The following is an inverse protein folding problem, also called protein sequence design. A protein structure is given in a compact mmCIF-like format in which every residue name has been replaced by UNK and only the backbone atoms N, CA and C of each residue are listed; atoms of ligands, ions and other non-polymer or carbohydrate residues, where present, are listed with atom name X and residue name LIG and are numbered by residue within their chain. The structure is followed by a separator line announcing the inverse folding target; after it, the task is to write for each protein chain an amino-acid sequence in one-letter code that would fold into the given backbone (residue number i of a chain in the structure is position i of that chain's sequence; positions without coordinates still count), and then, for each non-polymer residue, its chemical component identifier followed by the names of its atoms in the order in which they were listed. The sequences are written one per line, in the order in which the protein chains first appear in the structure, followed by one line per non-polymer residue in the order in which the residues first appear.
data_IF_100447560556
#
_entry.id   IF_100447560556
#
_cell.length_a   1.000
_cell.length_b   1.000
_cell.length_c   1.000
_cell.angle_alpha   90.00
_cell.angle_beta   90.00
_cell.angle_gamma   90.00
#
_symmetry.space_group_name_H-M   'P 1'
#
loop_
_entity.id
_entity.type
_entity.pdbx_description
1 polymer ?
#
# COMPACT_ATOMS: atom_id res chain seq x y z
N UNK A 1 -3.99 68.17 -15.70
CA UNK A 1 -3.51 67.13 -14.90
C UNK A 1 -3.98 66.00 -14.77
N UNK A 2 -3.34 64.92 -14.98
CA UNK A 2 -3.54 63.42 -15.70
C UNK A 2 -3.57 62.92 -14.10
N UNK A 3 -4.69 61.91 -13.92
CA UNK A 3 -4.06 61.20 -12.59
C UNK A 3 -3.77 59.77 -12.75
N UNK A 4 -2.73 59.02 -12.42
CA UNK A 4 -1.74 57.65 -12.83
C UNK A 4 -3.01 56.88 -12.02
N UNK A 5 -3.65 55.95 -12.75
CA UNK A 5 -3.98 54.86 -12.29
C UNK A 5 -3.23 53.93 -12.17
N UNK A 6 -3.13 53.60 -10.68
CA UNK A 6 -1.80 52.81 -10.66
C UNK A 6 -2.51 51.20 -10.26
N UNK A 7 -2.33 50.36 -11.16
CA UNK A 7 -2.62 48.91 -11.82
C UNK A 7 -1.93 48.47 -10.74
N UNK A 8 -2.69 48.32 -9.46
CA UNK A 8 -2.41 46.99 -8.36
C UNK A 8 -2.95 45.75 -9.12
N UNK A 9 -1.86 44.95 -9.52
CA UNK A 9 -1.66 43.73 -9.98
C UNK A 9 -1.82 42.85 -8.97
N UNK A 10 -3.28 42.79 -8.69
CA UNK A 10 -3.49 41.54 -8.10
C UNK A 10 -3.25 40.07 -8.68
N UNK A 11 -1.93 39.74 -8.34
CA UNK A 11 -1.62 38.48 -8.18
C UNK A 11 -2.21 37.22 -7.78
N UNK A 12 -3.17 37.18 -8.29
CA UNK A 12 -4.19 35.66 -7.47
C UNK A 12 -3.42 34.62 -7.37
N UNK A 13 -2.67 34.05 -6.19
CA UNK A 13 -1.93 33.68 -6.30
C UNK A 13 -2.60 32.35 -6.02
N UNK A 14 -2.90 31.39 -7.04
CA UNK A 14 -3.41 30.22 -7.41
C UNK A 14 -3.23 29.38 -6.50
N UNK A 15 -3.21 28.71 -5.30
CA UNK A 15 -3.05 27.73 -4.10
C UNK A 15 -3.06 26.56 -4.83
N UNK A 16 -1.84 26.09 -5.71
CA UNK A 16 -1.71 25.08 -6.40
C UNK A 16 -2.17 23.94 -5.65
N UNK A 17 -3.51 23.58 -5.96
CA UNK A 17 -4.40 22.18 -5.51
C UNK A 17 -3.34 20.88 -4.89
N UNK A 18 -2.88 20.48 -3.75
CA UNK A 18 -2.01 19.39 -4.19
C UNK A 18 -2.51 18.25 -4.72
N UNK A 19 -1.70 17.43 -5.91
CA UNK A 19 -1.87 16.27 -6.69
C UNK A 19 -2.70 15.08 -5.78
N UNK A 20 -2.09 14.83 -4.87
CA UNK A 20 -2.18 14.11 -3.87
C UNK A 20 -2.34 14.47 -2.46
N UNK A 21 -3.19 13.99 -1.41
CA UNK A 21 -2.82 14.11 0.39
C UNK A 21 -1.88 12.88 0.43
N UNK A 22 -1.38 12.71 1.49
CA UNK A 22 -0.48 11.55 2.03
C UNK A 22 -1.12 11.55 3.49
N UNK A 23 -1.61 10.67 3.70
CA UNK A 23 -1.67 10.31 5.59
C UNK A 23 -0.82 8.85 5.94
N UNK A 24 0.17 9.35 7.41
CA UNK A 24 0.58 8.64 8.13
C UNK A 24 -0.53 8.09 8.86
N UNK A 25 -0.13 6.32 9.09
CA UNK A 25 -0.89 5.75 9.67
C UNK A 25 -0.52 5.64 11.06
N UNK A 26 -1.15 4.90 12.09
CA UNK A 26 -0.82 4.60 13.32
C UNK A 26 0.51 3.80 13.71
N UNK A 27 0.93 2.51 12.46
CA UNK A 27 1.98 2.29 12.40
C UNK A 27 3.17 3.11 11.53
N UNK A 28 4.21 3.30 12.49
CA UNK A 28 5.53 4.00 11.61
C UNK A 28 5.63 3.65 10.63
N UNK A 29 6.08 4.48 9.21
CA UNK A 29 6.41 4.19 8.15
C UNK A 29 5.16 3.95 6.92
N UNK A 30 3.76 3.68 7.70
CA UNK A 30 3.17 3.32 6.80
C UNK A 30 2.26 4.35 6.63
N UNK A 31 2.19 5.08 5.04
CA UNK A 31 0.60 5.65 4.35
C UNK A 31 -0.22 5.57 3.52
N UNK A 32 -1.37 5.98 3.94
CA UNK A 32 -2.40 5.71 3.14
C UNK A 32 -2.31 7.09 1.75
N UNK A 33 -2.72 6.91 1.30
CA UNK A 33 -2.54 7.94 -0.33
C UNK A 33 -3.54 8.25 -0.78
N UNK A 34 -4.03 9.29 -1.26
CA UNK A 34 -5.58 9.91 -1.32
C UNK A 34 -5.07 10.59 -3.03
N UNK A 35 -4.86 10.17 -4.43
CA UNK A 35 -4.51 11.06 -5.56
C UNK A 35 -5.81 11.88 -5.92
N UNK A 36 -5.23 13.02 -6.13
CA UNK A 36 -6.64 13.77 -6.63
C UNK A 36 -7.30 13.00 -8.77
N UNK A 37 -8.37 12.71 -8.46
CA UNK A 37 -9.22 12.48 -9.42
C UNK A 37 -9.78 13.13 -10.26
N UNK A 38 -9.72 13.32 -11.59
CA UNK A 38 -10.22 14.31 -12.49
C UNK A 38 -11.18 13.34 -12.93
N UNK A 39 -12.66 13.59 -13.14
CA UNK A 39 -13.72 13.34 -13.58
C UNK A 39 -14.25 13.92 -14.88
N UNK A 40 -14.89 13.74 -15.95
CA UNK A 40 -15.72 13.89 -16.98
C UNK A 40 -16.59 13.25 -17.26
N UNK A 41 -17.37 13.39 -18.40
CA UNK A 41 -18.15 12.72 -19.30
C UNK A 41 -17.61 11.63 -20.06
N UNK A 42 -16.06 11.57 -19.99
CA UNK A 42 -15.42 10.27 -21.07
C UNK A 42 -14.61 9.16 -19.95
N UNK A 43 -14.86 9.69 -18.02
CA UNK A 43 -14.35 8.88 -17.68
C UNK A 43 -13.22 9.81 -16.50
N UNK A 44 -12.23 9.08 -15.99
CA UNK A 44 -11.77 9.73 -14.94
C UNK A 44 -9.83 9.45 -15.75
N UNK A 45 -9.28 10.60 -14.97
CA UNK A 45 -7.80 10.03 -14.80
C UNK A 45 -7.25 10.76 -13.12
N UNK A 46 -6.34 10.40 -12.87
CA UNK A 46 -5.31 10.80 -12.03
C UNK A 46 -4.05 9.94 -11.96
N UNK A 47 -3.05 10.78 -11.64
CA UNK A 47 -1.99 10.63 -11.38
C UNK A 47 -1.59 9.78 -10.55
N UNK A 48 -0.69 8.31 -10.95
CA UNK A 48 -0.66 7.18 -10.01
C UNK A 48 0.89 6.81 -8.87
N UNK A 49 1.71 7.88 -9.67
CA UNK A 49 3.34 7.93 -9.15
C UNK A 49 3.84 8.75 -10.39
N UNK A 50 3.95 9.99 -9.19
CA UNK A 50 5.49 11.31 -9.45
C UNK A 50 6.63 11.02 -8.42
N UNK A 51 7.27 11.14 -8.33
CA UNK A 51 8.48 10.81 -7.60
C UNK A 51 9.01 11.62 -6.91
N UNK A 52 8.51 13.15 -6.92
CA UNK A 52 8.40 14.92 -6.26
C UNK A 52 7.50 14.65 -5.73
N UNK A 53 6.47 13.73 -5.79
CA UNK A 53 4.94 13.74 -4.66
C UNK A 53 5.64 13.13 -3.87
N UNK A 54 5.77 12.13 -3.92
CA UNK A 54 6.08 10.46 -3.24
C UNK A 54 7.42 11.24 -2.35
N UNK A 55 8.47 12.02 -2.91
CA UNK A 55 9.44 12.14 -1.64
C UNK A 55 9.03 12.84 -0.59
N UNK A 56 8.06 13.07 0.22
CA UNK A 56 7.64 13.25 1.92
C UNK A 56 7.60 11.77 2.29
N UNK A 57 7.21 10.98 1.71
CA UNK A 57 7.16 9.36 2.25
C UNK A 57 8.53 8.63 2.91
N UNK A 58 9.51 9.51 1.73
CA UNK A 58 10.80 8.66 2.07
C UNK A 58 11.86 9.32 1.00
N UNK A 59 12.66 10.05 1.34
CA UNK A 59 13.98 10.61 0.98
C UNK A 59 14.43 9.86 -0.18
N UNK A 60 14.67 9.83 -1.63
CA UNK A 60 15.00 9.02 -2.50
C UNK A 60 14.51 7.40 -2.83
N UNK A 61 13.18 7.41 -2.32
CA UNK A 61 12.31 6.17 -2.78
C UNK A 61 11.85 6.31 -4.26
N UNK A 62 13.10 5.07 -3.99
CA UNK A 62 12.66 4.60 -5.75
C UNK A 62 11.94 3.36 -6.19
N UNK A 63 11.14 2.59 -6.98
CA UNK A 63 10.86 1.79 -7.46
C UNK A 63 11.74 1.08 -8.62
N UNK A 64 11.64 -0.52 -8.64
CA UNK A 64 12.51 -1.19 -9.40
C UNK A 64 11.87 -2.23 -10.15
N UNK A 65 10.93 -2.62 -9.35
CA UNK A 65 9.83 -3.73 -10.24
C UNK A 65 8.48 -3.46 -9.98
N UNK A 66 7.48 -3.63 -11.18
CA UNK A 66 5.81 -3.31 -11.48
C UNK A 66 5.36 -4.55 -11.39
N UNK A 67 4.48 -4.96 -10.43
CA UNK A 67 3.65 -6.72 -10.71
C UNK A 67 2.25 -5.85 -10.67
N UNK A 68 1.72 -6.87 -11.49
CA UNK A 68 0.23 -7.23 -11.24
C UNK A 68 -0.38 -7.85 -11.21
N UNK A 69 -1.62 -8.50 -10.47
CA UNK A 69 -1.86 -10.08 -10.17
C UNK A 69 -3.67 -9.83 -9.63
N UNK A 70 -4.49 -10.70 -10.63
CA UNK A 70 -5.98 -11.03 -10.91
C UNK A 70 -6.17 -11.87 -9.69
N UNK A 71 -7.41 -11.62 -9.34
CA UNK A 71 -7.70 -12.73 -8.12
C UNK A 71 -9.26 -12.88 -8.07
N UNK A 72 -9.56 -14.30 -7.89
CA UNK A 72 -11.32 -14.13 -8.02
C UNK A 72 -11.34 -13.93 -6.80
N UNK A 73 -13.03 -13.63 -6.30
CA UNK A 73 -13.25 -13.09 -5.15
C UNK A 73 -12.90 -14.05 -4.14
N UNK A 74 -12.58 -14.09 -2.70
CA UNK A 74 -12.24 -14.60 -1.68
C UNK A 74 -10.65 -15.52 -1.74
N UNK A 75 -10.07 -15.07 -2.86
CA UNK A 75 -8.60 -15.38 -3.01
C UNK A 75 -8.16 -14.27 -2.00
N UNK A 76 -7.04 -14.96 -0.99
CA UNK A 76 -6.43 -14.06 0.17
C UNK A 76 -4.72 -14.91 -0.58
N UNK A 77 -3.85 -13.74 -0.53
CA UNK A 77 -2.56 -13.85 -0.65
C UNK A 77 -1.69 -12.69 0.39
N UNK A 78 -0.81 -13.52 0.83
CA UNK A 78 -0.36 -13.61 2.45
C UNK A 78 0.24 -14.06 3.27
N UNK A 79 0.72 -13.96 4.40
CA UNK A 79 1.66 -12.86 4.74
C UNK A 79 2.94 -12.72 4.30
N UNK A 80 3.41 -12.04 3.15
CA UNK A 80 4.13 -11.98 2.63
C UNK A 80 5.58 -11.11 2.83
N UNK A 81 6.82 -11.11 3.01
CA UNK A 81 7.76 -10.05 3.20
C UNK A 81 8.57 -10.75 2.37
N UNK A 82 10.43 -9.89 2.37
CA UNK A 82 11.04 -10.04 2.03
C UNK A 82 12.21 -9.51 2.90
N UNK A 83 13.25 -10.65 3.35
CA UNK A 83 14.35 -10.55 4.14
C UNK A 83 15.39 -9.37 3.63
N UNK A 84 15.93 -8.71 4.84
CA UNK A 84 17.40 -7.81 4.21
C UNK A 84 18.49 -9.22 3.53
N UNK A 85 19.07 -8.69 2.77
CA UNK A 85 19.44 -7.77 2.02
C UNK A 85 18.15 -7.05 0.68
N UNK A 86 17.73 -7.75 0.81
CA UNK A 86 16.36 -7.40 -0.79
C UNK A 86 14.97 -7.46 -0.04
N UNK A 87 15.00 -6.76 1.64
CA UNK A 87 13.66 -6.38 2.08
C UNK A 87 13.24 -4.82 0.79
N UNK A 88 11.48 -5.30 1.01
CA UNK A 88 10.86 -4.66 -0.42
C UNK A 88 10.19 -3.62 0.48
N UNK A 89 9.68 -2.07 0.45
CA UNK A 89 8.69 -1.46 0.18
C UNK A 89 8.29 -1.31 -0.97
N UNK A 90 6.82 -0.89 -0.31
CA UNK A 90 5.55 -1.63 -1.61
C UNK A 90 5.15 -0.37 -1.40
N UNK A 91 4.27 -0.11 -3.39
CA UNK A 91 3.51 0.73 -3.21
C UNK A 91 2.32 0.08 -4.03
N UNK A 92 0.62 0.62 -3.31
CA UNK A 92 0.13 -0.84 -3.62
C UNK A 92 -1.22 0.33 -4.25
N UNK A 93 -2.15 -0.41 -5.22
CA UNK A 93 -3.53 0.62 -5.73
C UNK A 93 -3.83 -0.79 -5.99
N UNK A 94 -5.58 -1.02 -5.95
CA UNK A 94 -6.45 -1.53 -6.89
C UNK A 94 -6.77 -0.92 -8.08
N UNK A 95 -6.56 -1.22 -9.81
CA UNK A 95 -7.28 -1.30 -10.98
C UNK A 95 -8.20 -1.59 -11.17
N UNK A 96 -9.09 -2.58 -10.82
CA UNK A 96 -10.28 -3.32 -10.68
C UNK A 96 -10.76 -3.65 -9.74
N UNK A 97 -12.14 -3.80 -9.23
CA UNK A 97 -12.63 -4.45 -7.64
C UNK A 97 -12.13 -3.85 -6.27
N UNK A 98 -12.07 -4.67 -5.55
CA UNK A 98 -11.56 -4.34 -4.23
C UNK A 98 -11.32 -5.31 -3.53
N UNK A 99 -9.97 -4.98 -3.16
CA UNK A 99 -9.10 -5.56 -1.33
C UNK A 99 -9.37 -5.25 0.13
N UNK A 100 -9.27 -6.29 1.14
CA UNK A 100 -8.98 -5.90 2.21
C UNK A 100 -7.47 -6.01 2.28
N UNK A 101 -6.66 -4.77 2.48
CA UNK A 101 -5.82 -5.08 2.28
C UNK A 101 -5.03 -5.22 3.74
N UNK A 102 -3.79 -6.06 3.89
CA UNK A 102 -3.36 -5.65 5.27
C UNK A 102 -2.06 -6.15 5.41
N UNK A 103 -1.55 -4.94 6.46
CA UNK A 103 0.03 -4.84 6.92
C UNK A 103 0.39 -4.72 8.20
N UNK A 104 1.76 -6.53 8.73
CA UNK A 104 1.27 -6.43 9.29
C UNK A 104 2.84 -6.00 10.29
N UNK A 105 3.31 -5.13 10.76
CA UNK A 105 4.54 -4.84 11.87
C UNK A 105 5.16 -6.15 11.87
N UNK A 106 6.91 -6.62 11.34
CA UNK A 106 7.56 -7.31 11.79
C UNK A 106 8.88 -7.26 12.23
N UNK A 107 8.71 -5.54 12.32
CA UNK A 107 10.44 -5.19 13.10
C UNK A 107 10.85 -5.31 14.70
N UNK A 108 11.50 -5.97 14.90
CA UNK A 108 11.83 -6.37 16.59
C UNK A 108 11.82 -5.54 17.16
N UNK A 109 12.58 -3.83 17.08
CA UNK A 109 12.25 -2.93 17.61
C UNK A 109 11.23 -2.08 17.83
N UNK A 110 10.26 -2.11 16.88
CA UNK A 110 9.32 -1.36 16.79
C UNK A 110 8.41 -1.89 18.37
N UNK A 111 8.08 -0.53 18.29
CA UNK A 111 6.57 -0.06 19.75
C UNK A 111 5.30 -1.05 19.49
N UNK A 112 4.84 -1.44 18.01
CA UNK A 112 3.88 -1.96 17.24
C UNK A 112 4.07 -3.32 16.53
N UNK A 113 5.45 -4.09 16.82
CA UNK A 113 5.55 -5.51 16.78
C UNK A 113 4.81 -6.05 16.80
N UNK A 114 4.23 -7.14 15.75
CA UNK A 114 2.70 -7.77 15.63
C UNK A 114 1.35 -7.10 15.30
N UNK A 115 2.02 -5.93 15.99
CA UNK A 115 0.93 -5.37 15.35
C UNK A 115 0.14 -4.89 14.16
N UNK A 116 -1.24 -4.60 13.38
CA UNK A 116 -1.42 -4.60 12.00
C UNK A 116 -2.27 -3.67 11.82
N UNK A 117 -2.97 -3.18 10.32
CA UNK A 117 -3.12 -2.28 9.97
C UNK A 117 -3.91 -2.74 9.22
N UNK A 118 -5.14 -2.52 8.57
CA UNK A 118 -6.23 -3.13 7.43
C UNK A 118 -6.60 -1.89 7.11
N UNK A 119 -7.06 -1.76 5.60
CA UNK A 119 -7.79 -0.67 5.01
C UNK A 119 -8.53 -1.85 3.23
N UNK A 120 -9.66 -1.16 3.17
CA UNK A 120 -10.25 -1.26 1.87
C UNK A 120 -9.73 -0.41 1.02
N UNK A 121 -8.94 -1.19 -0.17
CA UNK A 121 -8.22 -0.16 -1.52
C UNK A 121 -9.29 -1.08 -1.96
N UNK A 122 -9.88 -0.14 -3.21
CA UNK A 122 -10.38 -0.29 -4.39
C UNK A 122 -10.18 0.52 -6.22
N UNK A 123 -10.60 0.38 -7.06
CA UNK A 123 -10.41 1.01 -8.21
C UNK A 123 -11.62 2.29 -7.69
N UNK A 124 -12.58 2.13 -7.43
CA UNK A 124 -13.80 3.58 -6.89
C UNK A 124 -13.21 4.24 -5.98
N UNK A 125 -12.57 4.09 -5.19
CA UNK A 125 -11.55 5.10 -3.88
C UNK A 125 -10.50 5.70 -4.41
N UNK A 126 -9.44 5.32 -5.32
CA UNK A 126 -8.47 5.41 -5.93
C UNK A 126 -7.31 5.25 -4.59
N UNK A 127 -7.27 4.96 -3.43
CA UNK A 127 -6.78 4.67 -2.26
C UNK A 127 -5.50 4.04 -3.06
N UNK A 128 -4.17 4.38 -2.72
CA UNK A 128 -2.89 3.59 -2.75
C UNK A 128 -2.68 3.85 -0.87
N UNK A 129 -1.89 2.57 -0.65
CA UNK A 129 -0.83 2.22 0.56
C UNK A 129 0.58 2.04 0.23
N UNK A 130 0.81 2.67 0.76
CA UNK A 130 2.81 2.86 0.88
C UNK A 130 3.49 2.03 1.68
N UNK A 131 3.67 0.65 1.86
CA UNK A 131 4.18 -0.60 2.99
C UNK A 131 5.70 -0.41 3.23
N UNK A 132 6.84 0.14 4.21
CA UNK A 132 8.01 0.01 3.89
C UNK A 132 8.12 -1.30 3.95
N UNK A 133 10.16 -1.69 3.96
CA UNK A 133 10.33 -2.59 4.08
C UNK A 133 10.32 -3.01 6.09
N UNK A 134 10.17 -4.22 6.47
CA UNK A 134 9.66 -4.60 8.07
C UNK A 134 8.38 -4.61 7.98
N UNK A 135 7.89 -4.80 7.21
CA UNK A 135 6.40 -5.27 7.00
C UNK A 135 6.08 -6.62 6.30
N UNK A 136 4.98 -7.60 6.80
CA UNK A 136 4.52 -8.77 6.24
C UNK A 136 3.17 -8.21 5.73
N UNK A 137 2.90 -8.31 4.65
CA UNK A 137 1.78 -8.08 3.49
C UNK A 137 0.73 -8.98 2.76
N UNK A 138 -0.09 -8.71 3.03
CA UNK A 138 -0.91 -9.53 2.69
C UNK A 138 -2.65 -8.72 2.19
N UNK A 139 -3.33 -9.67 1.27
CA UNK A 139 -4.68 -8.93 0.92
C UNK A 139 -6.21 -10.36 0.97
N UNK A 140 -7.04 -9.77 0.78
CA UNK A 140 -8.16 -10.64 0.58
C UNK A 140 -9.04 -9.86 -0.60
N UNK A 141 -8.85 -10.65 -2.26
CA UNK A 141 -9.98 -10.34 -2.87
C UNK A 141 -11.67 -10.30 -2.60
N UNK A 142 -12.01 -9.22 -2.58
CA UNK A 142 -13.78 -9.02 -1.82
C UNK A 142 -14.38 -8.80 -3.37
N UNK A 143 -14.22 -8.90 -4.60
CA UNK A 143 -14.41 -9.04 -5.85
C UNK A 143 -13.92 -9.89 -6.51
N UNK A 144 -14.79 -10.56 -7.57
CA UNK A 144 -14.23 -11.23 -8.92
C UNK A 144 -13.30 -10.45 -9.58
N UNK A 145 -12.17 -10.70 -10.62
CA UNK A 145 -11.32 -10.05 -11.25
C UNK A 145 -10.95 -8.97 -10.62
N UNK A 146 -10.78 -9.00 -9.73
CA UNK A 146 -9.63 -7.65 -8.94
C UNK A 146 -8.27 -7.21 -9.41
N UNK A 147 -8.25 -6.40 -10.14
CA UNK A 147 -6.57 -6.08 -10.10
C UNK A 147 -5.88 -5.51 -9.60
N UNK A 148 -4.67 -6.28 -8.74
CA UNK A 148 -4.16 -5.49 -7.87
C UNK A 148 -2.62 -5.51 -8.42
N UNK A 149 -2.24 -3.98 -8.10
CA UNK A 149 -0.80 -3.37 -8.71
C UNK A 149 -0.22 -3.00 -7.72
N UNK A 150 1.01 -3.12 -7.70
CA UNK A 150 2.28 -2.78 -6.79
C UNK A 150 3.74 -2.73 -7.49
N UNK A 151 4.08 -1.24 -7.15
CA UNK A 151 5.55 -1.45 -6.82
C UNK A 151 6.85 -1.84 -5.99
N UNK A 152 7.84 -1.98 -6.35
CA UNK A 152 8.37 -2.57 -5.02
C UNK A 152 9.63 -1.91 -5.40
N UNK A 153 10.50 -1.39 -3.90
CA UNK A 153 11.79 -0.98 -3.81
C UNK A 153 13.35 -2.25 -4.19
N UNK A 154 12.69 -3.17 -4.09
CA UNK A 154 13.95 -4.28 -4.45
C UNK A 154 13.20 -5.26 -5.44
N UNK A 155 14.39 -5.72 -6.15
CA UNK A 155 13.77 -6.54 -7.26
C UNK A 155 13.31 -7.97 -6.36
N UNK A 156 12.24 -8.84 -7.11
CA UNK A 156 12.22 -10.13 -6.50
C UNK A 156 13.27 -10.75 -5.97
N UNK A 157 13.81 -11.43 -4.66
CA UNK A 157 13.90 -12.59 -4.74
C UNK A 157 14.02 -13.86 -3.95
N UNK A 158 13.85 -14.58 -4.46
CA UNK A 158 13.08 -16.34 -3.98
C UNK A 158 13.90 -16.69 -2.55
N UNK A 159 14.91 -16.68 -2.00
CA UNK A 159 15.77 -16.99 -1.18
C UNK A 159 15.17 -15.93 -0.25
N UNK A 160 15.11 -14.58 -0.07
CA UNK A 160 14.54 -14.29 0.59
C UNK A 160 13.23 -13.74 1.45
N UNK A 161 12.30 -14.33 0.66
CA UNK A 161 11.12 -14.22 0.94
C UNK A 161 10.69 -15.53 1.96
N UNK A 162 9.73 -14.58 3.12
CA UNK A 162 8.86 -15.36 3.75
C UNK A 162 7.40 -15.24 3.53
N UNK A 163 6.88 -16.05 4.36
CA UNK A 163 5.34 -15.87 4.45
C UNK A 163 4.96 -16.16 5.85
N UNK A 164 4.24 -15.58 6.64
CA UNK A 164 3.74 -15.51 7.54
C UNK A 164 1.87 -16.14 7.80
N UNK A 165 1.71 -17.15 8.68
CA UNK A 165 0.48 -17.46 8.79
C UNK A 165 -0.69 -16.79 8.78
N UNK A 166 -1.64 -16.33 7.91
CA UNK A 166 -2.60 -15.41 7.26
C UNK A 166 -3.32 -15.33 8.64
N UNK A 167 -4.06 -16.32 9.19
CA UNK A 167 -5.08 -16.84 10.24
C UNK A 167 -4.32 -17.13 11.76
N UNK A 168 -2.79 -16.12 11.72
CA UNK A 168 -2.61 -16.64 13.44
C UNK A 168 -2.92 -15.86 14.08
N UNK A 169 -3.50 -16.68 15.44
CA UNK A 169 -4.33 -15.97 16.29
C UNK A 169 -3.57 -15.10 17.04
N UNK A 170 -1.93 -15.20 17.39
CA UNK A 170 -1.39 -14.09 18.38
C UNK A 170 -1.74 -12.37 17.26
N UNK A 171 -1.63 -12.86 15.92
CA UNK A 171 -1.89 -11.45 15.51
C UNK A 171 -3.45 -10.97 14.72
N UNK A 172 -4.32 -11.77 15.72
CA UNK A 172 -5.63 -11.32 15.47
C UNK A 172 -5.84 -10.36 14.88
N UNK A 173 -5.90 -10.90 13.49
CA UNK A 173 -6.60 -10.09 11.58
C UNK A 173 -7.67 -10.77 11.94
N UNK A 174 -8.73 -9.73 11.56
CA UNK A 174 -10.39 -9.89 11.28
C UNK A 174 -10.12 -9.63 9.62
N UNK A 175 -10.20 -10.82 8.98
CA UNK A 175 -10.20 -10.79 7.66
C UNK A 175 -11.61 -10.07 7.00
N UNK A 176 -12.93 -10.26 8.13
CA UNK A 176 -14.66 -9.84 7.66
C UNK A 176 -14.85 -11.61 6.77
N UNK A 177 -14.28 -12.48 6.81
CA UNK A 177 -14.30 -13.69 5.94
C UNK A 177 -15.50 -14.07 6.44
N UNK A 178 -16.62 -15.02 5.68
CA UNK A 178 -17.99 -15.20 5.54
C UNK A 178 -17.76 -16.77 5.19
N UNK A 179 -16.55 -17.42 4.37
CA UNK A 179 -15.94 -18.60 3.75
C UNK A 179 -14.59 -18.86 3.93
N UNK A 180 -14.19 -20.33 3.72
CA UNK A 180 -13.17 -19.94 3.75
C UNK A 180 -12.31 -19.72 2.74
N UNK A 181 -10.98 -19.00 2.57
CA UNK A 181 -10.47 -18.03 1.64
C UNK A 181 -9.96 -19.43 0.28
N UNK A 182 -9.81 -18.80 -0.69
CA UNK A 182 -8.93 -19.40 -1.76
C UNK A 182 -7.17 -19.03 -1.49
N UNK A 183 -6.38 -20.11 -0.83
CA UNK A 183 -5.28 -20.56 -0.66
C UNK A 183 -3.96 -20.57 -1.94
N UNK A 184 -2.79 -20.18 -2.05
CA UNK A 184 -1.73 -21.05 -2.73
C UNK A 184 -1.37 -21.96 -1.68
N UNK A 185 -1.13 -22.92 -2.03
CA UNK A 185 0.05 -23.88 -1.27
C UNK A 185 1.18 -23.17 -0.43
N UNK A 186 1.71 -22.53 -0.63
CA UNK A 186 2.72 -21.38 0.27
C UNK A 186 1.69 -20.67 0.65
N UNK A 187 0.74 -19.82 0.87
CA UNK A 187 0.05 -19.09 1.57
C UNK A 187 -0.68 -20.23 2.63
N UNK A 188 -1.24 -20.99 2.24
CA UNK A 188 -1.78 -22.37 3.40
C UNK A 188 -0.58 -23.01 4.48
N UNK A 189 0.66 -22.64 4.27
CA UNK A 189 1.60 -23.00 5.15
C UNK A 189 2.29 -22.21 5.78
N UNK A 190 2.34 -21.29 5.92
CA UNK A 190 2.76 -19.84 6.65
C UNK A 190 3.01 -20.22 7.53
N UNK A 191 4.24 -19.62 7.91
CA UNK A 191 4.91 -20.16 9.60
C UNK A 191 3.91 -19.23 10.88
N UNK A 192 3.90 -19.79 11.62
CA UNK A 192 3.13 -19.24 12.98
C UNK A 192 4.17 -18.43 13.42
N UNK A 193 3.56 -16.88 14.07
CA UNK A 193 4.12 -16.08 14.42
C UNK A 193 5.03 -16.29 15.69
N UNK A 194 4.09 -17.45 16.54
CA UNK A 194 5.02 -17.95 17.73
C UNK A 194 6.68 -18.47 17.50
N UNK A 195 6.74 -18.48 16.19
CA UNK A 195 7.76 -19.13 16.03
C UNK A 195 9.04 -18.55 15.09
N UNK A 196 8.28 -17.32 14.83
CA UNK A 196 8.87 -16.47 13.34
C UNK A 196 10.12 -15.70 14.36
N UNK A 197 10.88 -15.90 13.83
CA UNK A 197 12.33 -15.09 14.10
C UNK A 197 12.24 -13.45 12.88
N UNK A 198 11.89 -12.75 13.32
CA UNK A 198 12.10 -11.49 12.42
C UNK A 198 13.44 -11.31 12.20
N UNK A 199 13.69 -11.01 10.38
CA UNK A 199 15.13 -10.76 10.22
C UNK A 199 15.17 -9.00 10.24
N UNK A 200 14.08 -7.98 10.47
CA UNK A 200 14.13 -6.59 10.82
C UNK A 200 14.14 -6.51 12.08
N UNK A 201 15.47 -5.61 12.23
CA UNK A 201 15.69 -5.01 14.13
C UNK A 201 14.36 -3.87 14.05
#
# INVERSE_FOLDING_TARGET
MRGIVDKFSVILQFKKEAMLRIQAEKLSGLYSIYPKVFGDERGYFFETYKTENYAQICENLTFVQDNISMSAKGTLRGLHFQAPPFAQGKLIQVLQGAVLDVAVDIRRSSPTYGQHFKIVLSAQNATQLYIPPGFAHGFLALEDHTLFSYKCTAAYHHASEGCLRWNDPALQIDWELTDLPLLSPKDALGEAFSNFQTPFE
#
